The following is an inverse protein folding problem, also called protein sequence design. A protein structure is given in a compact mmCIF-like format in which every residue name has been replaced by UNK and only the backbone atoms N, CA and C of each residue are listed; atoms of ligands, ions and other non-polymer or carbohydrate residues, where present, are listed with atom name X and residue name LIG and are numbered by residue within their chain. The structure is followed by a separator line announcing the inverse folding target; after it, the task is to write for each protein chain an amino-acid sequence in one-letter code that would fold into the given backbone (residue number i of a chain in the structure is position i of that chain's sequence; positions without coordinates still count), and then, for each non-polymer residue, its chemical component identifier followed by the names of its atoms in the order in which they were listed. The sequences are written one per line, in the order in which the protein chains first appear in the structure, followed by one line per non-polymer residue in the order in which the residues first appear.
data_IF_073986431564
#
_entry.id   IF_073986431564
#
_cell.length_a   1.000
_cell.length_b   1.000
_cell.length_c   1.000
_cell.angle_alpha   90.00
_cell.angle_beta   90.00
_cell.angle_gamma   90.00
#
_symmetry.space_group_name_H-M   'P 1'
#
loop_
_entity.id
_entity.type
_entity.pdbx_description
1 polymer ?
#
# COMPACT_ATOMS: atom_id res chain seq x y z
N UNK A 1 3.82 12.35 16.19
CA UNK A 1 4.13 11.88 13.96
C UNK A 1 3.61 9.79 14.33
N UNK A 2 2.69 9.99 13.56
CA UNK A 2 2.02 8.78 13.30
C UNK A 2 1.74 8.20 12.12
N UNK A 3 2.67 6.63 11.77
CA UNK A 3 2.65 6.25 10.12
C UNK A 3 1.63 4.82 9.88
N UNK A 4 1.63 4.49 9.05
CA UNK A 4 0.35 3.48 9.89
C UNK A 4 1.04 2.53 8.44
N UNK A 5 1.05 1.17 8.24
CA UNK A 5 1.38 0.25 7.67
C UNK A 5 0.80 -1.60 8.04
N UNK A 6 0.35 -1.68 6.94
CA UNK A 6 0.04 -3.23 7.24
C UNK A 6 -0.02 -4.05 6.30
N UNK A 7 -0.38 -5.60 5.96
CA UNK A 7 -0.33 -6.41 5.04
C UNK A 7 -1.78 -6.95 4.91
N UNK A 8 -1.77 -7.43 3.52
CA UNK A 8 -3.79 -7.96 2.59
C UNK A 8 -4.76 -7.18 3.70
N UNK A 9 -5.22 -7.56 4.34
CA UNK A 9 -6.59 -6.83 5.04
C UNK A 9 -5.21 -5.40 5.78
N UNK A 10 -4.82 -5.96 6.09
CA UNK A 10 -3.71 -4.54 6.89
C UNK A 10 -3.68 -3.47 6.53
N UNK A 11 -3.52 -4.03 4.85
CA UNK A 11 -3.13 -3.20 3.51
C UNK A 11 -4.00 -2.33 3.09
N UNK A 12 -5.10 -3.05 3.15
CA UNK A 12 -6.98 -2.23 2.87
C UNK A 12 -6.90 -1.02 4.14
N UNK A 13 -6.66 -1.63 5.31
CA UNK A 13 -6.94 -0.95 6.40
C UNK A 13 -5.92 0.30 6.81
N UNK A 14 -5.00 0.56 6.16
CA UNK A 14 -3.90 1.61 6.24
C UNK A 14 -4.22 2.26 4.93
N UNK A 15 -4.63 2.22 4.00
CA UNK A 15 -5.45 3.24 2.99
C UNK A 15 -6.94 3.72 3.55
N UNK A 16 -7.59 2.91 4.33
CA UNK A 16 -8.86 3.44 4.99
C UNK A 16 -8.35 4.69 5.69
N UNK A 17 -7.47 3.97 6.75
CA UNK A 17 -6.89 5.13 7.97
C UNK A 17 -6.19 6.33 7.20
N UNK A 18 -5.77 6.14 6.52
CA UNK A 18 -5.29 7.60 5.49
C UNK A 18 -6.53 8.83 4.90
N UNK A 19 -7.31 7.53 4.60
CA UNK A 19 -8.94 8.51 3.91
C UNK A 19 -9.58 9.05 4.87
N UNK A 20 -9.82 7.76 6.54
CA UNK A 20 -10.94 8.36 7.15
C UNK A 20 -9.97 9.30 8.62
N UNK A 21 -8.91 9.33 8.91
CA UNK A 21 -8.21 9.98 9.75
C UNK A 21 -7.18 11.25 9.44
N UNK A 22 -7.90 12.00 8.39
CA UNK A 22 -6.82 12.47 7.36
C UNK A 22 -5.94 13.65 8.28
N UNK A 23 -6.10 14.08 9.54
CA UNK A 23 -5.40 14.63 10.98
C UNK A 23 -4.62 13.90 11.77
N UNK A 24 -4.88 12.64 11.45
CA UNK A 24 -4.67 11.49 12.73
C UNK A 24 -3.17 10.18 12.22
N UNK A 25 -3.00 10.65 11.15
CA UNK A 25 -1.91 9.49 9.85
C UNK A 25 -1.28 10.89 9.10
N UNK A 26 -0.16 10.67 9.28
CA UNK A 26 1.00 11.64 8.98
C UNK A 26 1.72 10.70 7.60
N UNK A 27 1.85 9.37 7.25
CA UNK A 27 2.20 8.57 6.51
C UNK A 27 1.47 7.05 6.28
N UNK A 28 1.35 6.36 5.33
CA UNK A 28 0.79 5.23 5.19
C UNK A 28 1.54 4.45 4.21
N UNK A 29 1.57 2.90 4.40
CA UNK A 29 2.31 2.38 3.68
C UNK A 29 1.87 1.00 3.29
N UNK A 30 0.82 0.69 2.45
CA UNK A 30 -0.05 -0.44 2.24
C UNK A 30 0.53 -1.50 1.55
N UNK A 31 0.60 -2.80 1.90
CA UNK A 31 1.04 -4.43 1.04
C UNK A 31 -0.08 -5.30 1.01
N UNK A 32 -0.11 -4.81 -0.43
CA UNK A 32 -1.46 -5.61 -1.36
C UNK A 32 -2.62 -5.94 -0.75
N UNK A 33 -3.53 -4.93 -0.64
CA UNK A 33 -4.67 -4.70 0.39
C UNK A 33 -5.19 -3.88 -0.27
N UNK A 34 -6.49 -3.48 -1.08
CA UNK A 34 -7.01 -2.17 -1.49
C UNK A 34 -8.87 -2.41 -0.52
N UNK A 35 -8.91 -1.47 0.16
CA UNK A 35 -10.38 -1.50 0.73
C UNK A 35 -11.41 -1.19 -0.17
N UNK A 36 -12.20 -2.33 -0.28
CA UNK A 36 -13.55 -1.48 -0.70
C UNK A 36 -14.30 0.13 -0.96
N UNK A 37 -14.73 0.54 -2.21
CA UNK A 37 -14.94 1.74 -2.22
C UNK A 37 -16.16 2.47 -1.01
N UNK A 38 -17.02 1.59 -0.75
CA UNK A 38 -17.98 1.23 0.14
C UNK A 38 -17.70 1.35 1.40
N UNK A 39 -16.33 1.12 1.85
CA UNK A 39 -15.25 1.74 3.13
C UNK A 39 -14.72 3.20 3.14
N UNK A 40 -14.08 3.90 2.01
CA UNK A 40 -13.79 4.83 1.97
C UNK A 40 -12.81 5.22 0.73
N UNK A 41 -13.18 6.75 0.63
CA UNK A 41 -12.82 6.99 -0.51
C UNK A 41 -11.22 7.15 -0.79
N UNK A 42 -10.27 6.88 -1.33
CA UNK A 42 -9.20 6.74 -0.86
C UNK A 42 -8.44 8.33 -2.13
N UNK A 43 -9.36 8.31 -3.19
CA UNK A 43 -8.88 9.64 -3.55
C UNK A 43 -8.98 10.64 -2.58
N UNK A 44 -9.19 10.81 -1.37
CA UNK A 44 -9.55 11.78 -0.25
C UNK A 44 -8.26 11.85 0.71
N UNK A 45 -7.34 11.02 0.29
CA UNK A 45 -6.09 10.88 1.19
C UNK A 45 -5.39 11.68 1.14
N UNK A 46 -4.74 12.54 2.29
CA UNK A 46 -3.73 14.01 2.30
C UNK A 46 -2.18 13.42 2.50
N UNK A 47 -2.32 12.32 3.36
CA UNK A 47 -0.78 12.10 4.09
C UNK A 47 -0.08 11.58 2.56
N UNK A 48 1.29 11.12 2.42
CA UNK A 48 1.93 10.43 1.48
C UNK A 48 1.49 9.20 1.70
N UNK A 49 1.61 8.32 0.67
CA UNK A 49 1.30 6.97 0.45
C UNK A 49 2.11 6.23 -0.04
N UNK A 50 2.73 5.07 0.29
CA UNK A 50 3.74 4.04 -0.39
C UNK A 50 3.00 2.78 -0.35
N UNK A 51 1.97 2.31 -1.87
CA UNK A 51 2.22 1.07 -2.18
C UNK A 51 2.99 0.15 -2.26
N UNK A 52 2.83 -1.54 -2.01
CA UNK A 52 3.12 -2.38 -2.34
C UNK A 52 2.41 -3.60 -3.05
N UNK A 53 2.64 -3.82 -4.42
CA UNK A 53 1.94 -4.88 -4.69
C UNK A 53 2.56 -5.89 -5.86
N UNK A 54 2.09 -7.34 -5.57
CA UNK A 54 3.12 -7.98 -6.55
C UNK A 54 2.33 -8.36 -8.34
N UNK A 55 3.21 -8.17 -8.95
CA UNK A 55 2.87 -8.32 -10.24
C UNK A 55 2.11 -9.36 -10.67
N UNK A 56 2.38 -10.58 -10.22
CA UNK A 56 1.61 -11.67 -10.29
C UNK A 56 0.45 -11.89 -9.29
N UNK A 57 -0.04 -11.14 -8.62
CA UNK A 57 -1.13 -11.21 -7.63
C UNK A 57 -2.76 -11.29 -8.45
N UNK A 58 -3.10 -12.40 -8.63
CA UNK A 58 -3.92 -12.77 -9.17
C UNK A 58 -5.49 -12.26 -8.06
N UNK A 59 -5.47 -11.60 -7.34
CA UNK A 59 -6.62 -11.44 -6.19
C UNK A 59 -7.78 -10.41 -6.90
N UNK A 60 -8.87 -10.50 -7.54
CA UNK A 60 -9.35 -9.55 -8.25
C UNK A 60 -10.41 -8.96 -7.21
N UNK A 61 -10.00 -7.43 -7.25
CA UNK A 61 -11.53 -6.94 -5.85
C UNK A 61 -10.78 -6.65 -5.05
N UNK A 62 -9.30 -6.80 -4.51
CA UNK A 62 -8.68 -6.79 -3.91
C UNK A 62 -6.62 -6.12 -3.82
N UNK A 63 -6.08 -6.93 -4.25
CA UNK A 63 -4.87 -6.78 -4.69
C UNK A 63 -4.16 -7.26 -5.81
N UNK A 64 -5.30 -7.71 -7.18
CA UNK A 64 -4.55 -7.76 -8.15
C UNK A 64 -4.01 -6.56 -9.12
N UNK A 65 -2.82 -6.62 -10.41
CA UNK A 65 -2.53 -6.27 -10.40
C UNK A 65 -3.44 -4.39 -11.35
N UNK A 66 -4.37 -5.12 -11.55
CA UNK A 66 -5.42 -4.73 -12.23
C UNK A 66 -6.27 -3.67 -11.51
N UNK A 67 -6.24 -3.88 -10.27
CA UNK A 67 -6.83 -3.30 -8.87
C UNK A 67 -5.69 -2.51 -8.43
N UNK A 68 -4.55 -2.94 -8.54
CA UNK A 68 -3.46 -2.06 -7.83
C UNK A 68 -3.19 -0.43 -9.06
N UNK A 69 -3.52 -0.98 -10.30
CA UNK A 69 -3.50 0.31 -11.43
C UNK A 69 -4.54 1.09 -11.30
N UNK A 70 -5.92 0.57 -10.92
CA UNK A 70 -6.99 1.57 -10.51
C UNK A 70 -6.43 2.11 -9.68
N UNK A 71 -6.53 1.35 -8.31
CA UNK A 71 -5.92 2.68 -6.92
C UNK A 71 -5.24 3.93 -7.26
N UNK A 72 -4.22 3.56 -8.24
CA UNK A 72 -2.86 4.59 -8.62
C UNK A 72 -3.57 5.56 -9.36
N UNK A 73 -4.55 5.19 -10.06
CA UNK A 73 -5.57 6.35 -11.11
C UNK A 73 -6.44 6.90 -10.22
N UNK A 74 -6.89 6.68 -9.17
CA UNK A 74 -7.74 7.21 -8.28
C UNK A 74 -6.69 8.32 -7.24
N UNK A 75 -5.43 7.46 -6.44
CA UNK A 75 -4.78 8.39 -6.10
C UNK A 75 -4.08 9.60 -6.97
N UNK A 76 -4.36 9.14 -8.21
CA UNK A 76 -3.90 10.73 -9.23
C UNK A 76 -5.02 11.34 -9.33
N UNK A 77 -6.01 11.26 -9.46
CA UNK A 77 -7.18 11.82 -9.68
C UNK A 77 -7.49 12.89 -8.42
N UNK A 78 -7.64 12.09 -7.07
CA UNK A 78 -7.41 13.39 -5.76
C UNK A 78 -5.83 13.85 -5.39
N UNK A 79 -4.78 13.83 -6.93
CA UNK A 79 -3.65 14.36 -6.20
C UNK A 79 -3.13 14.20 -5.11
N UNK A 80 -3.08 13.07 -4.81
CA UNK A 80 -2.24 12.11 -3.41
C UNK A 80 -1.00 12.07 -3.88
N UNK A 81 -0.23 12.51 -2.78
CA UNK A 81 1.68 12.53 -2.72
C UNK A 81 1.39 10.55 -2.85
N UNK A 82 1.81 10.43 -3.69
CA UNK A 82 2.44 8.61 -4.01
C UNK A 82 3.08 8.24 -4.60
N UNK A 83 3.63 7.32 -4.43
CA UNK A 83 4.99 5.89 -4.76
C UNK A 83 3.83 4.79 -4.63
N UNK A 84 3.97 4.69 -6.14
CA UNK A 84 3.23 2.91 -6.54
C UNK A 84 4.68 1.85 -7.22
N UNK A 85 4.97 1.05 -5.66
CA UNK A 85 5.59 -0.31 -6.66
C UNK A 85 4.90 -1.41 -6.62
N UNK A 86 5.03 -1.57 -7.67
CA UNK A 86 4.66 -3.16 -8.55
C UNK A 86 6.11 -4.06 -8.50
N UNK A 87 6.25 -5.21 -8.06
CA UNK A 87 7.02 -6.20 -7.99
C UNK A 87 7.13 -6.92 -8.81
N UNK A 88 8.43 -7.50 -9.98
CA UNK A 88 8.07 -8.34 -11.02
C UNK A 88 8.54 -9.93 -10.34
N UNK A 89 7.37 -10.78 -10.44
CA UNK A 89 7.83 -11.83 -10.02
C UNK A 89 7.07 -12.02 -8.45
N UNK A 90 6.85 -11.06 -7.89
CA UNK A 90 5.56 -11.58 -6.58
C UNK A 90 3.88 -11.58 -6.58
N UNK A 91 3.77 -12.64 -5.58
CA UNK A 91 2.45 -12.73 -5.56
C UNK A 91 2.11 -12.16 -4.61
N UNK A 92 0.42 -12.45 -4.15
CA UNK A 92 -0.19 -12.11 -3.04
C UNK A 92 0.65 -12.44 -1.89
N UNK A 93 0.62 -11.71 -1.11
CA UNK A 93 1.64 -11.88 0.50
C UNK A 93 3.11 -12.27 -0.01
N UNK A 94 3.81 -11.08 -0.97
CA UNK A 94 5.09 -11.47 -0.95
C UNK A 94 6.52 -11.37 0.09
N UNK A 95 5.75 -11.00 1.04
CA UNK A 95 6.49 -10.92 2.25
C UNK A 95 6.13 -11.89 3.22
N UNK A 96 5.48 -12.52 3.42
CA UNK A 96 5.22 -13.95 4.22
C UNK A 96 6.49 -14.95 4.43
N UNK A 97 7.11 -14.70 5.11
CA UNK A 97 8.43 -15.57 4.90
C UNK A 97 7.94 -16.80 5.27
N UNK A 98 6.95 -17.37 5.94
CA UNK A 98 6.56 -18.67 5.90
C UNK A 98 5.12 -19.47 5.03
N UNK A 99 5.28 -18.34 4.22
CA UNK A 99 3.80 -18.41 2.94
C UNK A 99 4.67 -19.16 1.98
N UNK A 100 3.63 -19.84 0.69
CA UNK A 100 4.13 -19.99 -0.52
C UNK A 100 4.32 -19.11 -1.23
N UNK A 101 4.30 -18.13 -1.39
CA UNK A 101 4.42 -16.86 -2.27
C UNK A 101 5.56 -16.05 -1.82
N UNK A 102 6.24 -16.91 -0.69
CA UNK A 102 7.18 -16.00 -0.47
C UNK A 102 8.45 -15.39 -1.27
N UNK A 103 8.72 -14.20 -1.58
CA UNK A 103 9.65 -13.81 -2.58
C UNK A 103 10.80 -13.22 -2.04
N UNK A 104 11.92 -13.48 -1.82
CA UNK A 104 13.26 -12.75 -0.72
C UNK A 104 13.43 -11.42 -1.30
N UNK A 105 13.87 -11.70 -2.55
CA UNK A 105 14.54 -9.93 -3.43
C UNK A 105 12.71 -8.76 -3.31
N UNK A 106 12.28 -9.38 -3.63
CA UNK A 106 10.60 -9.20 -3.59
C UNK A 106 10.31 -7.80 -2.12
N UNK A 107 10.42 -8.89 -0.88
CA UNK A 107 10.29 -8.65 0.53
C UNK A 107 11.61 -7.85 0.71
N UNK A 108 12.66 -7.85 0.79
CA UNK A 108 14.12 -7.51 1.02
C UNK A 108 13.71 -5.65 0.59
N UNK A 109 13.56 -5.62 -0.91
CA UNK A 109 13.57 -4.58 -1.57
C UNK A 109 12.08 -3.66 -1.15
N UNK A 110 11.06 -3.98 -0.87
CA UNK A 110 9.71 -3.51 -0.49
C UNK A 110 9.80 -3.11 0.87
N UNK A 111 10.50 -3.86 2.15
CA UNK A 111 10.95 -3.45 3.45
C UNK A 111 12.02 -2.60 3.66
N UNK A 112 13.22 -2.46 2.46
CA UNK A 112 14.09 -1.05 2.65
C UNK A 112 12.98 0.39 1.98
N UNK A 113 12.49 -0.06 1.42
CA UNK A 113 11.80 1.06 0.40
C UNK A 113 10.66 1.50 1.89
N UNK A 114 10.14 0.61 2.68
CA UNK A 114 9.24 1.32 3.88
C UNK A 114 9.86 2.09 4.75
N UNK A 115 11.07 1.49 4.85
CA UNK A 115 11.73 2.24 6.24
C UNK A 115 11.89 3.15 5.61
N UNK A 116 12.39 3.61 4.42
CA UNK A 116 13.22 4.63 3.67
C UNK A 116 12.23 6.04 3.60
N UNK A 117 10.92 5.35 3.29
CA UNK A 117 9.49 5.83 2.83
C UNK A 117 9.10 6.43 4.35
N UNK A 118 8.96 5.73 5.38
CA UNK A 118 9.17 6.21 6.85
C UNK A 118 9.72 7.18 7.38
N UNK A 119 11.36 6.75 7.19
CA UNK A 119 11.69 7.92 7.55
C UNK A 119 11.88 9.14 7.46
N UNK A 120 11.81 9.32 6.40
CA UNK A 120 11.72 10.55 5.10
C UNK A 120 10.70 11.21 5.55
N UNK A 121 9.16 10.50 5.88
CA UNK A 121 7.69 11.20 6.24
C UNK A 121 7.48 11.61 7.16
N UNK A 122 8.23 10.62 8.53
CA UNK A 122 8.08 11.25 10.09
C UNK A 122 9.19 11.78 10.99
N UNK A 123 9.19 13.09 9.98
CA UNK A 123 10.39 13.80 10.93
C UNK A 123 9.08 15.09 11.23
N UNK A 124 10.39 15.71 12.50
CA UNK A 124 9.49 16.58 13.35
C UNK A 124 9.73 18.13 12.79
#
# INVERSE_FOLDING_TARGET
MVGVTGFGMGGALSLAAGALLQDGVDAIAPFYGIPDEKLCNVSTIKCPVQCHFGALDDMVGFSSRKDAEKLEEKLKAGKVDYEMNIYDGAAHAFTNGIGPNYNTDSCHLALERLFTFMNKSLVE
#
